data_IF_288496688185
#
_entry.id   IF_288496688185
#
_cell.length_a   1.000
_cell.length_b   1.000
_cell.length_c   1.000
_cell.angle_alpha   90.00
_cell.angle_beta   90.00
_cell.angle_gamma   90.00
#
_symmetry.space_group_name_H-M   'P 1'
#
loop_
_entity.id
_entity.type
_entity.pdbx_description
1 polymer ?
#
# COMPACT_ATOMS: atom_id res chain seq x y z
N UNK A 1 54.20 -9.12 -23.05
CA UNK A 1 52.60 -9.29 -22.69
C UNK A 1 51.67 -8.51 -23.85
N UNK A 2 51.25 -9.10 -24.40
CA UNK A 2 50.03 -8.10 -25.37
C UNK A 2 50.02 -7.26 -25.24
N UNK A 3 50.28 -6.08 -25.62
CA UNK A 3 50.26 -4.93 -26.35
C UNK A 3 48.59 -5.63 -27.59
N UNK A 4 48.00 -5.75 -27.24
CA UNK A 4 47.01 -6.32 -28.44
C UNK A 4 45.68 -4.80 -28.88
N UNK A 5 46.57 -3.95 -29.87
CA UNK A 5 45.46 -3.75 -31.03
C UNK A 5 43.83 -3.37 -30.54
N UNK A 6 44.07 -2.17 -29.87
CA UNK A 6 42.92 -1.40 -30.33
C UNK A 6 42.57 -0.51 -31.71
N UNK A 7 42.41 -1.33 -32.64
CA UNK A 7 42.53 -0.53 -33.57
C UNK A 7 40.84 0.05 -33.58
N UNK A 8 41.33 1.39 -34.64
CA UNK A 8 39.96 2.26 -34.44
C UNK A 8 38.48 1.49 -34.71
N UNK A 9 38.40 0.39 -35.29
CA UNK A 9 37.30 -0.17 -35.91
C UNK A 9 36.83 -1.10 -35.05
N UNK A 10 37.42 -1.41 -33.54
CA UNK A 10 37.14 -2.15 -32.57
C UNK A 10 35.99 -1.15 -31.38
N UNK A 11 36.83 0.10 -31.08
CA UNK A 11 36.44 1.47 -30.59
C UNK A 11 35.16 1.75 -31.33
N UNK A 12 34.99 1.76 -32.70
CA UNK A 12 33.67 2.39 -33.61
C UNK A 12 32.53 1.04 -33.33
N UNK A 13 33.14 -0.20 -32.59
CA UNK A 13 31.95 -1.30 -32.70
C UNK A 13 31.45 -1.44 -31.68
N UNK A 14 32.68 -1.11 -30.60
CA UNK A 14 31.86 -0.74 -28.78
C UNK A 14 31.14 0.60 -28.59
N UNK A 15 31.33 1.56 -29.37
CA UNK A 15 30.36 2.64 -29.46
C UNK A 15 28.92 2.23 -29.51
N UNK A 16 28.84 1.82 -30.55
CA UNK A 16 27.75 1.39 -31.84
C UNK A 16 26.75 0.47 -30.58
N UNK A 17 27.86 -0.65 -29.93
CA UNK A 17 27.53 -1.63 -29.07
C UNK A 17 26.64 -1.11 -27.69
N UNK A 18 27.57 -0.43 -27.30
CA UNK A 18 26.74 0.53 -26.27
C UNK A 18 26.26 1.27 -26.72
N UNK A 19 25.93 2.31 -27.49
CA UNK A 19 24.66 3.23 -27.75
C UNK A 19 23.69 2.40 -28.12
N UNK A 20 23.29 0.63 -28.44
CA UNK A 20 22.36 0.19 -28.45
C UNK A 20 21.93 -0.31 -26.83
N UNK A 21 22.44 -0.24 -25.80
CA UNK A 21 22.87 -0.74 -24.92
C UNK A 21 22.28 0.24 -23.70
N UNK A 22 22.53 1.08 -23.92
CA UNK A 22 22.03 2.26 -23.69
C UNK A 22 20.58 3.04 -24.09
N UNK A 23 20.16 2.41 -25.31
CA UNK A 23 18.73 2.60 -26.29
C UNK A 23 18.17 1.79 -25.41
N UNK A 24 18.28 0.35 -25.19
CA UNK A 24 17.75 -0.57 -24.91
C UNK A 24 17.29 -0.21 -23.25
N UNK A 25 18.62 -0.17 -22.45
CA UNK A 25 18.14 0.46 -20.85
C UNK A 25 17.30 1.74 -20.95
N UNK A 26 17.04 2.90 -21.70
CA UNK A 26 16.53 3.95 -21.56
C UNK A 26 15.05 3.65 -21.88
N UNK A 27 14.77 2.50 -23.09
CA UNK A 27 13.44 1.94 -23.60
C UNK A 27 12.68 0.98 -22.23
N UNK A 28 13.58 0.29 -21.26
CA UNK A 28 13.50 -0.69 -20.62
C UNK A 28 12.65 -0.31 -19.30
N UNK A 29 13.81 0.81 -18.83
CA UNK A 29 13.49 1.88 -17.96
C UNK A 29 11.92 2.96 -18.30
N UNK A 30 12.20 3.15 -19.01
CA UNK A 30 10.60 3.93 -19.96
C UNK A 30 9.74 2.85 -19.66
N UNK A 31 9.53 1.68 -20.30
CA UNK A 31 8.24 0.54 -19.96
C UNK A 31 8.23 0.15 -18.43
N UNK A 32 8.98 0.36 -17.73
CA UNK A 32 8.85 -0.47 -15.91
C UNK A 32 8.68 0.61 -15.51
N UNK A 33 8.74 1.87 -15.23
CA UNK A 33 8.54 3.33 -14.26
C UNK A 33 7.17 3.05 -14.02
N UNK A 34 6.00 2.74 -14.58
CA UNK A 34 4.51 2.97 -14.38
C UNK A 34 4.49 0.97 -13.29
N UNK A 35 5.53 0.28 -13.50
CA UNK A 35 5.15 -0.50 -12.64
C UNK A 35 6.04 -0.90 -11.49
N UNK A 36 7.09 0.08 -11.36
CA UNK A 36 8.00 0.13 -10.12
C UNK A 36 6.89 0.03 -8.87
N UNK A 37 5.97 1.25 -8.83
CA UNK A 37 4.95 1.40 -7.62
C UNK A 37 4.32 0.38 -7.29
N UNK A 38 3.36 -0.22 -8.22
CA UNK A 38 2.65 -1.10 -7.56
C UNK A 38 3.57 -2.87 -7.73
N UNK A 39 4.57 -2.95 -8.31
CA UNK A 39 5.74 -3.59 -7.83
C UNK A 39 6.11 -3.64 -6.12
N UNK A 40 6.47 -2.63 -6.06
CA UNK A 40 7.02 -2.15 -4.53
C UNK A 40 5.52 -2.57 -3.53
N UNK A 41 4.58 -1.95 -3.73
CA UNK A 41 3.26 -2.79 -3.14
C UNK A 41 3.05 -4.05 -3.43
N UNK A 42 2.99 -4.48 -4.04
CA UNK A 42 3.44 -5.87 -3.95
C UNK A 42 4.15 -6.77 -3.34
N UNK A 43 5.52 -6.18 -3.03
CA UNK A 43 6.30 -6.90 -2.28
C UNK A 43 5.68 -6.63 -0.80
N UNK A 44 5.57 -5.78 -0.49
CA UNK A 44 5.44 -4.75 0.49
C UNK A 44 4.55 -5.82 1.35
N UNK A 45 2.95 -5.93 0.37
CA UNK A 45 1.79 -7.05 0.75
C UNK A 45 2.57 -8.59 1.02
N UNK A 46 2.88 -8.72 0.15
CA UNK A 46 3.93 -10.16 0.43
C UNK A 46 4.32 -10.47 1.82
N UNK A 47 5.80 -9.70 2.13
CA UNK A 47 6.05 -9.50 2.96
C UNK A 47 5.01 -9.32 4.61
N UNK A 48 4.08 -8.41 4.34
CA UNK A 48 3.28 -8.62 5.59
C UNK A 48 2.71 -9.32 5.71
N UNK A 49 2.19 -10.01 4.93
CA UNK A 49 1.76 -11.22 4.57
C UNK A 49 2.44 -13.02 5.43
N UNK A 50 3.56 -12.65 4.74
CA UNK A 50 4.73 -13.91 5.37
C UNK A 50 5.35 -13.59 7.08
N UNK A 51 5.14 -12.34 7.10
CA UNK A 51 5.31 -11.96 8.55
C UNK A 51 4.35 -12.56 9.49
N UNK A 52 3.11 -12.14 8.96
CA UNK A 52 2.25 -12.55 9.81
C UNK A 52 2.14 -14.16 10.15
N UNK A 53 2.38 -14.64 8.72
CA UNK A 53 2.73 -16.57 8.82
C UNK A 53 3.78 -16.96 10.15
N UNK A 54 4.55 -16.23 9.79
CA UNK A 54 6.04 -16.80 10.65
C UNK A 54 5.77 -16.24 11.96
N UNK A 55 5.04 -15.17 12.60
CA UNK A 55 5.17 -14.64 14.05
C UNK A 55 3.75 -14.69 14.23
N UNK A 56 2.59 -14.89 13.66
CA UNK A 56 1.17 -15.27 14.18
C UNK A 56 0.34 -16.77 13.70
N UNK A 57 0.90 -17.06 12.46
CA UNK A 57 0.59 -18.78 12.11
C UNK A 57 0.70 -19.81 13.00
N UNK A 58 1.25 -19.72 14.53
CA UNK A 58 1.13 -21.06 14.86
C UNK A 58 -0.14 -21.72 14.97
N UNK A 59 -1.19 -21.11 15.10
CA UNK A 59 -2.22 -21.45 15.62
C UNK A 59 -3.33 -22.23 14.35
N UNK A 60 -4.91 -22.87 14.50
CA UNK A 60 -5.47 -23.52 13.45
C UNK A 60 -5.97 -22.23 12.73
N UNK A 61 -5.94 -20.80 13.15
CA UNK A 61 -6.56 -19.78 12.14
C UNK A 61 -5.57 -19.26 11.36
N UNK A 62 -4.02 -19.96 10.60
CA UNK A 62 -3.41 -19.20 10.21
C UNK A 62 -3.38 -18.28 8.78
N UNK A 63 -4.97 -18.60 8.14
CA UNK A 63 -5.07 -18.35 7.13
C UNK A 63 -5.87 -16.91 7.14
N UNK A 64 -6.82 -17.15 8.10
CA UNK A 64 -6.91 -16.03 8.32
C UNK A 64 -6.57 -14.28 8.81
N UNK A 65 -5.56 -15.03 9.85
CA UNK A 65 -4.58 -14.18 9.93
C UNK A 65 -3.64 -13.44 8.79
N UNK A 66 -3.19 -14.46 8.48
CA UNK A 66 -2.76 -14.17 6.70
C UNK A 66 -2.83 -12.92 6.00
N UNK A 67 -4.50 -13.66 5.88
CA UNK A 67 -5.41 -13.05 5.24
C UNK A 67 -5.72 -11.31 5.75
N UNK A 68 -5.94 -11.30 6.80
CA UNK A 68 -6.18 -10.31 7.65
C UNK A 68 -4.75 -9.46 7.44
N UNK A 69 -3.93 -10.15 7.57
CA UNK A 69 -2.77 -9.23 7.13
C UNK A 69 -2.52 -8.62 5.59
N UNK A 70 -2.54 -9.27 4.82
CA UNK A 70 -2.78 -8.66 3.25
C UNK A 70 -3.73 -7.87 2.95
N UNK A 71 -4.82 -8.06 3.39
CA UNK A 71 -5.81 -7.06 3.43
C UNK A 71 -5.18 -5.54 4.40
N UNK A 72 -5.12 -5.80 5.63
CA UNK A 72 -4.41 -4.50 5.71
C UNK A 72 -2.80 -4.23 5.49
N UNK A 73 -2.26 -4.51 5.05
CA UNK A 73 -1.11 -3.99 4.33
C UNK A 73 -1.50 -3.42 3.04
N UNK A 74 -2.85 -4.15 2.46
CA UNK A 74 -3.08 -3.43 0.95
C UNK A 74 -4.12 -1.52 1.29
N UNK A 75 -4.76 -2.32 2.36
CA UNK A 75 -5.58 -0.69 2.93
C UNK A 75 -4.38 0.59 3.31
N UNK A 76 -3.40 0.09 4.19
CA UNK A 76 -2.11 0.83 4.26
C UNK A 76 -0.97 1.70 3.43
N UNK A 77 -1.12 0.89 2.38
CA UNK A 77 -0.76 1.32 1.22
C UNK A 77 -1.70 2.10 0.77
N UNK A 78 -3.06 1.83 0.11
CA UNK A 78 -3.92 2.71 0.05
C UNK A 78 -4.07 4.73 0.56
N UNK A 79 -4.39 4.07 2.25
CA UNK A 79 -4.12 5.38 3.35
C UNK A 79 -3.08 6.08 3.04
N UNK A 80 -1.51 5.37 2.95
CA UNK A 80 -0.48 6.56 2.52
C UNK A 80 -0.24 6.71 1.25
N UNK A 81 -0.99 6.71 0.11
CA UNK A 81 -1.10 6.85 -0.95
C UNK A 81 -1.83 8.55 -0.98
N UNK A 82 -3.15 7.74 -0.58
CA UNK A 82 -4.38 9.10 -0.20
C UNK A 82 -3.64 10.47 1.12
N UNK A 83 -3.16 10.14 1.87
CA UNK A 83 -3.17 11.25 2.50
C UNK A 83 -1.68 11.67 2.74
N UNK A 84 -1.06 10.80 1.94
CA UNK A 84 0.50 11.89 1.53
C UNK A 84 0.29 12.91 0.80
N UNK A 85 -1.09 12.40 -0.74
CA UNK A 85 -1.10 13.64 -1.34
C UNK A 85 -2.12 14.81 -0.78
N UNK A 86 -2.80 14.57 0.10
CA UNK A 86 -3.54 15.27 1.15
C UNK A 86 -2.83 16.36 1.68
N UNK A 87 -1.87 15.65 2.64
CA UNK A 87 -1.19 16.61 3.78
C UNK A 87 -0.12 17.38 2.90
N UNK A 88 0.81 16.86 1.92
CA UNK A 88 2.05 17.42 1.39
C UNK A 88 1.80 18.11 0.15
N UNK A 89 0.61 17.58 -0.58
CA UNK A 89 0.34 18.48 -1.62
C UNK A 89 0.42 19.74 -2.00
N UNK A 90 -0.09 20.06 -0.50
CA UNK A 90 0.01 21.84 -0.82
C UNK A 90 1.33 22.61 -0.83
N UNK A 91 2.20 22.16 0.29
CA UNK A 91 3.67 22.39 0.21
C UNK A 91 4.66 21.92 -0.75
N UNK A 92 4.39 20.59 -1.26
CA UNK A 92 5.22 20.72 -2.55
C UNK A 92 4.63 21.32 -3.76
N UNK A 93 3.32 21.70 -4.11
CA UNK A 93 2.65 22.83 -4.83
C UNK A 93 3.41 24.15 -4.88
N UNK A 94 3.54 24.09 -3.43
CA UNK A 94 3.80 25.77 -3.10
C UNK A 94 5.71 25.70 -3.48
N UNK A 95 6.45 24.83 -3.93
CA UNK A 95 7.65 24.59 -3.97
C UNK A 95 8.49 24.94 -2.30
N UNK A 96 7.55 24.64 -1.55
CA UNK A 96 7.90 24.97 -0.09
C UNK A 96 8.95 23.75 0.29
N UNK A 97 8.73 22.78 -0.48
CA UNK A 97 9.49 21.54 0.23
C UNK A 97 9.42 20.64 -1.85
N UNK A 98 10.30 19.92 -1.39
CA UNK A 98 10.87 18.70 -2.59
C UNK A 98 9.96 17.79 -2.16
N UNK A 99 9.47 17.01 -3.37
CA UNK A 99 8.68 15.71 -3.30
C UNK A 99 9.59 15.03 -2.33
N UNK A 100 10.68 14.64 -2.52
CA UNK A 100 11.66 13.68 -1.63
C UNK A 100 11.13 14.12 -0.14
N UNK A 101 11.78 15.10 -0.23
CA UNK A 101 11.74 15.51 1.74
C UNK A 101 10.00 15.81 2.00
N UNK A 102 9.31 15.55 1.46
CA UNK A 102 8.02 15.44 1.98
C UNK A 102 7.39 14.01 1.94
N UNK A 103 8.09 13.50 1.31
CA UNK A 103 7.95 11.69 1.38
C UNK A 103 8.59 11.17 2.43
N UNK A 104 9.87 11.76 2.84
CA UNK A 104 10.56 11.54 4.12
C UNK A 104 10.15 12.03 5.52
N UNK A 105 9.28 13.15 5.53
CA UNK A 105 8.39 13.78 6.58
C UNK A 105 7.24 12.88 6.76
N UNK A 106 6.27 12.85 5.63
CA UNK A 106 5.27 11.91 5.68
C UNK A 106 5.83 10.63 6.41
N UNK A 107 6.73 9.82 5.77
CA UNK A 107 6.87 8.27 6.50
C UNK A 107 7.40 8.11 7.61
N UNK A 108 8.11 9.53 8.46
CA UNK A 108 8.38 9.36 9.85
C UNK A 108 7.28 9.80 10.76
N UNK A 109 6.22 11.33 9.97
CA UNK A 109 4.97 11.73 10.73
C UNK A 109 3.81 10.88 10.87
N UNK A 110 3.10 10.39 9.67
CA UNK A 110 2.29 9.43 9.47
C UNK A 110 2.35 8.11 9.93
N UNK A 111 3.79 7.41 10.54
CA UNK A 111 3.98 6.37 11.17
C UNK A 111 3.92 6.29 12.74
N UNK A 112 5.01 7.60 13.03
CA UNK A 112 4.75 8.13 14.18
C UNK A 112 3.29 8.46 14.76
N UNK A 113 2.30 9.52 14.15
CA UNK A 113 0.89 9.41 14.40
C UNK A 113 0.14 7.59 14.58
N UNK A 114 0.50 7.21 13.81
CA UNK A 114 -0.36 5.42 13.76
C UNK A 114 0.46 5.27 15.02
N UNK A 115 1.37 5.09 15.42
CA UNK A 115 2.00 4.15 16.73
C UNK A 115 1.28 5.08 18.01
N UNK A 116 1.45 6.30 17.83
CA UNK A 116 1.32 7.28 19.59
C UNK A 116 -0.25 7.68 19.16
N UNK A 117 -0.87 7.46 18.33
CA UNK A 117 -2.52 8.11 18.33
C UNK A 117 -3.29 7.27 17.66
N UNK A 118 -2.51 6.18 16.92
CA UNK A 118 -3.78 5.31 16.13
C UNK A 118 -4.84 4.25 17.60
N UNK A 119 -4.11 4.22 18.34
CA UNK A 119 -5.19 3.03 19.20
C UNK A 119 -6.45 3.35 19.52
N UNK A 120 -6.84 4.69 20.08
CA UNK A 120 -9.02 5.05 20.06
C UNK A 120 -9.24 4.89 19.01
N UNK A 121 -8.56 5.43 17.58
CA UNK A 121 -9.36 5.02 16.14
C UNK A 121 -9.34 3.25 16.08
N UNK A 122 -8.06 2.68 16.37
CA UNK A 122 -8.47 1.58 16.01
C UNK A 122 -9.23 0.23 16.99
N UNK A 123 -9.73 1.05 18.12
CA UNK A 123 -10.63 0.36 19.51
C UNK A 123 -12.01 0.98 18.93
N UNK A 124 -12.15 2.28 18.72
CA UNK A 124 -13.38 2.62 17.76
C UNK A 124 -13.95 1.48 16.91
N UNK A 125 -12.88 1.20 15.74
CA UNK A 125 -13.69 0.66 14.33
C UNK A 125 -13.67 -0.63 14.72
N UNK A 126 -12.85 -0.77 15.81
CA UNK A 126 -12.80 -3.02 16.20
C UNK A 126 -14.50 -3.07 17.18
N UNK A 127 -14.59 -1.74 17.69
CA UNK A 127 -15.93 -2.22 18.83
C UNK A 127 -17.36 -1.40 18.94
N UNK A 128 -16.78 0.34 18.35
CA UNK A 128 -17.39 0.79 18.49
C UNK A 128 -18.31 1.34 17.67
N UNK A 129 -18.28 0.95 16.65
CA UNK A 129 -18.77 0.76 15.23
C UNK A 129 -20.24 -0.75 15.13
N UNK A 130 -19.36 -1.44 15.04
CA UNK A 130 -19.87 -2.59 15.10
C UNK A 130 -19.97 -3.28 16.34
N UNK A 131 -21.04 -3.72 17.00
CA UNK A 131 -20.62 -4.88 18.17
C UNK A 131 -20.04 -6.13 18.31
N UNK A 132 -19.26 -6.89 18.25
CA UNK A 132 -19.10 -8.54 18.32
C UNK A 132 -20.50 -9.09 18.54
N UNK A 133 -20.73 -8.93 19.53
CA UNK A 133 -22.04 -9.81 19.97
C UNK A 133 -23.24 -9.77 19.22
N UNK A 134 -22.76 -8.67 18.29
CA UNK A 134 -24.07 -8.47 17.06
C UNK A 134 -24.43 -9.09 16.72
N UNK A 135 -23.38 -10.25 15.48
CA UNK A 135 -23.51 -10.82 14.86
C UNK A 135 -23.35 -12.83 15.59
N UNK A 136 -23.50 -13.26 14.72
CA UNK A 136 -24.33 -14.75 15.17
C UNK A 136 -22.58 -15.59 15.45
N UNK A 137 -21.86 -15.55 15.28
CA UNK A 137 -20.26 -16.18 15.42
C UNK A 137 -19.18 -14.98 15.53
N UNK A 138 -18.52 -15.72 16.33
CA UNK A 138 -17.05 -14.95 16.48
C UNK A 138 -16.67 -15.18 14.54
N UNK A 139 -16.55 -16.00 13.56
CA UNK A 139 -16.09 -16.52 12.53
C UNK A 139 -16.76 -15.47 11.64
N UNK A 140 -18.45 -15.31 11.72
CA UNK A 140 -19.30 -14.11 11.11
C UNK A 140 -18.93 -12.74 11.14
N UNK A 141 -18.27 -12.40 12.23
CA UNK A 141 -17.53 -10.95 12.57
C UNK A 141 -16.48 -11.08 12.01
N UNK A 142 -14.99 -12.15 12.19
CA UNK A 142 -14.19 -11.82 11.43
C UNK A 142 -14.09 -11.64 9.77
N UNK A 143 -15.14 -12.58 9.32
CA UNK A 143 -15.41 -12.31 7.89
C UNK A 143 -15.92 -11.13 7.41
N UNK A 144 -16.80 -10.43 8.49
CA UNK A 144 -17.54 -8.91 7.90
C UNK A 144 -16.53 -8.35 7.84
N UNK A 145 -15.53 -7.86 8.92
CA UNK A 145 -14.42 -6.73 9.22
C UNK A 145 -13.74 -7.43 7.80
N UNK A 146 -13.35 -8.33 7.63
CA UNK A 146 -12.55 -9.04 6.39
C UNK A 146 -12.88 -8.42 5.24
N UNK A 147 -14.12 -8.39 5.03
CA UNK A 147 -15.12 -8.04 3.30
C UNK A 147 -15.03 -6.62 3.76
N UNK A 148 -15.29 -5.61 5.11
CA UNK A 148 -15.47 -4.25 5.36
C UNK A 148 -14.05 -3.25 4.81
N UNK A 149 -12.80 -4.22 5.65
CA UNK A 149 -11.35 -3.71 5.20
C UNK A 149 -11.17 -3.86 3.81
N UNK A 150 -11.41 -4.93 2.42
CA UNK A 150 -11.28 -4.80 1.42
C UNK A 150 -11.98 -3.87 0.60
N UNK A 151 -13.18 -3.89 1.02
CA UNK A 151 -14.34 -2.96 0.41
C UNK A 151 -13.46 -1.56 0.81
N UNK A 152 -13.12 -0.81 1.95
CA UNK A 152 -12.34 -0.02 2.00
C UNK A 152 -11.34 0.77 1.03
N UNK A 153 -10.53 -0.73 1.10
CA UNK A 153 -9.20 -0.52 0.36
C UNK A 153 -9.57 -0.83 -1.20
N UNK A 154 -10.04 -1.47 -1.72
CA UNK A 154 -10.33 -0.87 -3.00
C UNK A 154 -11.54 0.17 -3.47
N UNK A 155 -12.18 1.05 -2.66
CA UNK A 155 -12.65 2.34 -2.68
C UNK A 155 -11.83 3.42 -2.83
N UNK A 156 -10.87 3.27 -1.89
CA UNK A 156 -9.45 4.18 -2.10
C UNK A 156 -8.89 4.27 -2.58
N UNK A 157 -8.32 2.80 -3.13
CA UNK A 157 -7.40 2.54 -4.51
C UNK A 157 -7.95 2.98 -5.48
N UNK A 158 -9.54 3.05 -5.93
CA UNK A 158 -10.21 3.49 -6.63
C UNK A 158 -10.13 5.25 -6.83
N UNK A 159 -10.53 5.26 -5.74
CA UNK A 159 -10.48 7.27 -5.08
C UNK A 159 -9.17 7.69 -5.72
N UNK A 160 -8.01 6.98 -5.17
CA UNK A 160 -6.79 7.58 -5.63
C UNK A 160 -6.04 7.40 -6.64
N UNK A 161 -6.51 6.20 -7.58
CA UNK A 161 -6.23 5.93 -9.12
C UNK A 161 -7.08 7.34 -9.78
N UNK A 162 -7.74 7.71 -9.65
CA UNK A 162 -8.77 8.82 -10.54
C UNK A 162 -8.30 10.43 -10.05
N UNK A 163 -7.31 10.56 -8.80
CA UNK A 163 -6.75 11.50 -8.35
C UNK A 163 -7.78 12.47 -7.46
N UNK A 164 -8.77 11.85 -7.02
CA UNK A 164 -9.76 11.95 -6.20
C UNK A 164 -9.53 12.36 -4.72
N UNK A 165 -9.13 13.19 -3.72
CA UNK A 165 -8.88 13.21 -2.19
C UNK A 165 -10.55 12.65 -1.41
N UNK A 166 -9.94 11.84 -0.80
CA UNK A 166 -11.47 11.03 -0.06
C UNK A 166 -11.25 10.82 1.41
N UNK A 167 -12.11 10.57 2.14
CA UNK A 167 -11.83 10.52 3.82
C UNK A 167 -11.60 9.15 3.63
N UNK A 168 -10.60 8.36 4.01
CA UNK A 168 -10.15 6.76 4.18
C UNK A 168 -10.56 6.46 5.81
N UNK A 169 -10.99 7.82 6.66
CA UNK A 169 -11.86 7.01 7.67
C UNK A 169 -13.42 6.73 7.60
N UNK A 170 -13.92 7.73 6.53
CA UNK A 170 -15.24 7.35 6.08
C UNK A 170 -15.51 6.03 5.49
N UNK A 171 -14.22 5.72 4.48
CA UNK A 171 -14.09 4.26 3.68
C UNK A 171 -14.61 3.42 4.98
N UNK A 172 -13.59 3.18 6.17
CA UNK A 172 -13.60 1.99 6.70
C UNK A 172 -14.63 2.22 7.80
N UNK A 173 -15.34 3.15 8.39
CA UNK A 173 -16.35 3.43 8.49
C UNK A 173 -17.41 3.07 7.80
N UNK A 174 -17.95 3.48 6.50
CA UNK A 174 -19.12 2.77 5.80
C UNK A 174 -18.98 1.76 5.44
N UNK A 175 -17.53 1.06 5.34
CA UNK A 175 -17.43 -0.58 5.28
C UNK A 175 -17.52 -1.48 5.82
N UNK A 176 -17.47 -0.78 7.12
CA UNK A 176 -17.82 -1.40 8.63
C UNK A 176 -19.22 -1.42 8.87
N UNK A 177 -20.04 -0.50 9.11
CA UNK A 177 -21.64 -0.54 9.20
C UNK A 177 -22.00 -1.34 7.31
N UNK A 178 -21.28 -1.25 6.23
CA UNK A 178 -22.06 -1.87 5.25
C UNK A 178 -22.06 -3.63 5.94
N UNK A 179 -21.08 -4.16 6.25
CA UNK A 179 -20.70 -5.08 6.44
C UNK A 179 -21.67 -5.78 7.89
N UNK A 180 -21.87 -4.88 9.03
CA UNK A 180 -22.50 -4.74 10.27
C UNK A 180 -23.97 -4.71 9.65
N UNK A 181 -24.40 -4.51 8.87
CA UNK A 181 -26.02 -4.44 8.03
C UNK A 181 -25.85 -5.98 7.01
N UNK A 182 -24.92 -5.88 6.92
CA UNK A 182 -25.30 -7.38 6.29
C UNK A 182 -25.14 -8.37 6.66
N UNK A 183 -24.58 -8.33 7.83
CA UNK A 183 -24.52 -9.44 8.85
C UNK A 183 -25.50 -9.72 9.83
N UNK A 184 -26.41 -8.37 10.57
CA UNK A 184 -27.21 -8.73 11.54
C UNK A 184 -28.40 -7.66 11.34
N UNK A 185 -28.34 -7.25 9.96
CA UNK A 185 -29.70 -6.29 9.50
C UNK A 185 -29.50 -4.77 9.89
N UNK A 186 -31.05 -4.91 10.07
CA UNK A 186 -30.96 -3.04 10.19
C UNK A 186 -31.29 -3.06 11.80
N UNK A 187 -30.55 -2.35 12.70
CA UNK A 187 -31.70 -2.17 13.51
C UNK A 187 -30.17 -1.23 15.05
#
# INVERSE_FOLDING_TARGET
MSDKDLEPRHLETLDRDLGRFANLEAAAAYVSRPLVAPGIGFVFIILAGLAAAILLGQSGEMLIVVTAAVFGAYMALNIGANDVANNMGPAVGANALSMGGAIVIAAVFESAGALIAGADVVSTIAKGIVAPEALDTPATFIWAMMAALLASALWVNLATWIGAPVSTTHAVVGGVVGAGIAGAGFG
#
